data_IF_335441208287
#
_entry.id   IF_335441208287
#
_cell.length_a   1.000
_cell.length_b   1.000
_cell.length_c   1.000
_cell.angle_alpha   90.00
_cell.angle_beta   90.00
_cell.angle_gamma   90.00
#
_symmetry.space_group_name_H-M   'P 1'
#
loop_
_entity.id
_entity.type
_entity.pdbx_description
1 polymer ?
#
# COMPACT_ATOMS: atom_id res chain seq x y z
N UNK A 1 -6.78 15.64 20.34
CA UNK A 1 -7.13 15.82 19.22
C UNK A 1 -8.33 14.46 18.33
N UNK A 2 -7.51 13.02 19.09
CA UNK A 2 -8.84 12.43 18.52
C UNK A 2 -9.97 12.27 19.88
N UNK A 3 -10.11 12.79 21.03
CA UNK A 3 -11.55 13.33 22.04
C UNK A 3 -12.15 14.19 20.96
N UNK A 4 -11.22 14.94 20.96
CA UNK A 4 -12.18 16.45 19.81
C UNK A 4 -12.98 15.76 18.68
N UNK A 5 -12.14 14.59 17.72
CA UNK A 5 -12.68 14.22 16.42
C UNK A 5 -14.12 13.89 17.46
N UNK A 6 -13.65 12.78 18.08
CA UNK A 6 -14.90 11.84 18.79
C UNK A 6 -16.35 13.02 18.75
N UNK A 7 -15.54 13.81 19.41
CA UNK A 7 -17.10 14.70 19.70
C UNK A 7 -17.79 15.30 18.77
N UNK A 8 -16.93 15.65 17.97
CA UNK A 8 -17.16 15.79 16.29
C UNK A 8 -18.41 14.59 15.60
N UNK A 9 -18.41 13.58 16.02
CA UNK A 9 -18.55 12.49 15.00
C UNK A 9 -20.02 11.98 16.11
N UNK A 10 -20.26 12.66 17.56
CA UNK A 10 -21.64 12.50 18.66
C UNK A 10 -21.56 13.81 19.12
N UNK A 11 -22.16 14.98 18.42
CA UNK A 11 -22.26 15.74 18.92
C UNK A 11 -24.14 16.01 19.45
N UNK A 12 -23.58 16.91 20.99
CA UNK A 12 -24.83 16.95 21.30
C UNK A 12 -26.13 17.72 20.67
N UNK A 13 -27.25 17.54 21.19
CA UNK A 13 -28.39 18.12 20.24
C UNK A 13 -28.36 19.89 20.52
N UNK A 14 -27.82 20.62 21.50
CA UNK A 14 -27.44 21.86 22.00
C UNK A 14 -26.51 22.31 21.31
N UNK A 15 -25.66 21.31 20.43
CA UNK A 15 -24.35 22.46 19.56
C UNK A 15 -23.42 22.59 21.00
N UNK A 16 -22.96 22.27 21.98
CA UNK A 16 -21.78 22.51 22.87
C UNK A 16 -21.23 21.25 23.31
N UNK A 17 -19.83 20.62 22.78
CA UNK A 17 -19.59 19.46 23.05
C UNK A 17 -20.48 18.48 22.43
N UNK A 18 -20.17 16.96 22.79
CA UNK A 18 -20.23 15.91 22.19
C UNK A 18 -21.73 14.99 23.33
N UNK A 19 -22.39 13.85 22.78
CA UNK A 19 -23.08 13.50 23.69
C UNK A 19 -22.57 12.39 24.13
N UNK A 20 -21.83 12.19 25.36
CA UNK A 20 -21.45 10.64 25.37
C UNK A 20 -21.95 9.38 25.87
N UNK A 21 -23.69 9.33 25.87
CA UNK A 21 -24.46 8.90 26.07
C UNK A 21 -24.52 8.34 24.51
N UNK A 22 -24.95 8.88 23.81
CA UNK A 22 -24.56 8.13 22.09
C UNK A 22 -23.35 7.80 21.72
N UNK A 23 -22.22 8.05 22.45
CA UNK A 23 -20.87 7.35 22.08
C UNK A 23 -21.51 5.75 22.85
N UNK A 24 -21.69 6.14 24.14
CA UNK A 24 -21.48 4.76 24.62
C UNK A 24 -22.45 3.85 24.54
N UNK A 25 -23.74 4.14 23.39
CA UNK A 25 -24.79 2.99 22.93
C UNK A 25 -24.16 2.73 21.50
N UNK A 26 -23.67 3.65 20.63
CA UNK A 26 -22.90 3.31 19.35
C UNK A 26 -21.60 2.37 19.74
N UNK A 27 -21.24 2.32 20.66
CA UNK A 27 -20.11 1.27 20.93
C UNK A 27 -20.71 0.23 21.85
N UNK A 28 -21.60 0.26 22.25
CA UNK A 28 -22.14 -0.99 23.15
C UNK A 28 -21.06 -1.21 24.84
N UNK A 29 -20.81 -0.06 25.20
CA UNK A 29 -20.09 0.12 26.46
C UNK A 29 -20.99 -0.19 27.69
N UNK A 30 -22.40 -0.15 27.05
CA UNK A 30 -23.19 -0.68 28.63
C UNK A 30 -22.85 -2.30 28.61
N UNK A 31 -22.41 -3.18 27.96
CA UNK A 31 -22.03 -4.34 28.46
C UNK A 31 -20.89 -3.86 29.52
N UNK A 32 -20.76 -4.60 30.50
CA UNK A 32 -19.79 -4.69 31.94
C UNK A 32 -19.63 -3.56 32.36
N UNK A 33 -20.14 -2.62 32.36
CA UNK A 33 -20.37 -1.35 32.95
C UNK A 33 -19.19 -0.73 32.14
N UNK A 34 -18.98 -0.71 31.40
CA UNK A 34 -17.59 0.34 30.22
C UNK A 34 -17.92 0.98 29.98
N UNK A 35 -19.29 1.71 30.64
CA UNK A 35 -19.43 2.99 30.13
C UNK A 35 -18.31 4.09 30.23
N UNK A 36 -18.21 5.52 29.38
CA UNK A 36 -17.59 6.61 29.93
C UNK A 36 -18.49 7.61 30.77
N UNK A 37 -17.92 8.17 31.61
CA UNK A 37 -18.29 9.24 31.68
C UNK A 37 -18.34 10.75 31.00
N UNK A 38 -17.24 10.95 30.44
CA UNK A 38 -17.31 12.00 29.51
C UNK A 38 -15.63 11.20 28.94
N UNK A 39 -15.45 12.25 27.38
CA UNK A 39 -14.74 11.70 26.51
C UNK A 39 -13.05 12.01 26.94
N UNK A 40 -13.18 12.77 27.70
CA UNK A 40 -12.10 13.17 28.74
C UNK A 40 -11.60 11.59 29.25
N UNK A 41 -11.95 10.96 29.73
CA UNK A 41 -11.99 9.11 30.42
C UNK A 41 -11.77 8.55 29.35
N UNK A 42 -11.79 8.54 27.81
CA UNK A 42 -11.27 8.14 26.35
C UNK A 42 -10.22 7.90 26.27
N UNK A 43 -9.18 6.52 26.69
CA UNK A 43 -7.85 6.39 26.17
C UNK A 43 -7.89 5.94 24.92
N UNK A 44 -6.47 6.04 24.05
CA UNK A 44 -6.00 5.04 23.28
C UNK A 44 -6.67 3.90 23.34
N UNK A 45 -6.67 3.34 21.98
CA UNK A 45 -7.46 1.79 22.15
C UNK A 45 -6.20 1.19 22.46
N UNK A 46 -4.93 1.64 22.57
CA UNK A 46 -3.83 0.17 22.91
C UNK A 46 -3.12 0.56 24.19
N UNK A 47 -3.98 1.63 25.02
CA UNK A 47 -3.60 1.69 26.45
C UNK A 47 -4.96 1.35 27.29
N UNK A 48 -5.72 0.55 26.83
CA UNK A 48 -6.92 -0.13 27.11
C UNK A 48 -6.40 -1.56 28.40
N UNK A 49 -6.70 -1.68 29.58
CA UNK A 49 -6.36 -2.96 30.91
C UNK A 49 -6.33 -4.28 29.84
N UNK A 50 -7.95 -4.24 28.88
CA UNK A 50 -7.69 -5.24 28.37
C UNK A 50 -7.80 -4.95 26.70
N UNK A 51 -8.34 -5.88 26.07
CA UNK A 51 -8.80 -5.91 24.29
C UNK A 51 -9.68 -5.15 24.17
N UNK A 52 -9.56 -4.21 23.64
CA UNK A 52 -10.16 -2.60 23.39
C UNK A 52 -11.59 -3.21 22.76
N UNK A 53 -12.46 -2.47 23.16
CA UNK A 53 -13.64 -2.71 22.15
C UNK A 53 -14.07 -2.72 20.71
N UNK A 54 -14.08 -3.15 19.55
CA UNK A 54 -13.65 -3.18 18.27
C UNK A 54 -14.62 -1.18 18.17
N UNK A 55 -15.28 -1.02 18.10
CA UNK A 55 -15.84 0.29 17.58
C UNK A 55 -15.06 1.58 18.39
N UNK A 56 -14.22 1.22 19.18
CA UNK A 56 -13.00 1.98 19.97
C UNK A 56 -11.49 2.13 19.16
N UNK A 57 -11.58 0.74 18.63
CA UNK A 57 -10.31 0.63 17.56
C UNK A 57 -10.60 1.29 15.88
N UNK A 58 -11.79 0.50 15.68
CA UNK A 58 -12.28 1.66 14.37
C UNK A 58 -12.42 2.85 14.36
N UNK A 59 -13.04 3.62 15.12
CA UNK A 59 -13.12 5.11 15.60
C UNK A 59 -11.61 5.38 15.61
N UNK A 60 -10.72 5.21 16.27
CA UNK A 60 -8.88 5.15 16.31
C UNK A 60 -8.75 5.20 14.65
N UNK A 61 -9.08 4.16 14.36
CA UNK A 61 -8.54 3.64 12.81
C UNK A 61 -8.91 5.36 11.57
N UNK A 62 -10.59 5.36 11.90
CA UNK A 62 -11.07 6.42 10.90
C UNK A 62 -10.33 7.74 11.19
N UNK A 63 -9.97 8.36 12.59
CA UNK A 63 -9.87 9.36 13.17
C UNK A 63 -8.14 9.38 12.86
N UNK A 64 -7.13 8.72 12.44
CA UNK A 64 -5.73 8.53 11.65
C UNK A 64 -6.27 8.44 10.62
N UNK A 65 -6.88 8.23 9.96
CA UNK A 65 -6.82 8.27 7.93
C UNK A 65 -7.53 9.83 7.88
N UNK A 66 -8.53 10.14 8.98
CA UNK A 66 -8.75 11.34 8.75
C UNK A 66 -7.58 12.54 8.86
N UNK A 67 -6.75 12.08 9.62
CA UNK A 67 -5.40 13.22 10.24
C UNK A 67 -4.48 12.52 8.83
N UNK A 68 -4.43 11.66 7.75
CA UNK A 68 -4.09 11.56 6.64
C UNK A 68 -4.51 12.44 5.52
N UNK A 69 -5.72 12.23 5.63
CA UNK A 69 -6.75 12.92 4.63
C UNK A 69 -6.18 15.08 4.98
N UNK A 70 -6.75 14.70 5.88
CA UNK A 70 -6.58 16.64 6.53
C UNK A 70 -5.16 17.23 5.94
N UNK A 71 -3.61 16.42 6.38
CA UNK A 71 -2.52 16.36 6.08
C UNK A 71 -2.13 17.09 4.60
N UNK A 72 -2.69 15.95 3.84
CA UNK A 72 -2.96 16.22 2.48
C UNK A 72 -3.23 17.20 1.86
N UNK A 73 -4.67 17.43 2.23
CA UNK A 73 -5.23 18.78 1.75
C UNK A 73 -4.53 20.07 2.16
N UNK A 74 -4.01 19.93 2.97
CA UNK A 74 -3.10 21.21 3.51
C UNK A 74 -1.74 21.50 2.51
N UNK A 75 -1.50 20.65 2.23
CA UNK A 75 -0.53 20.37 1.39
C UNK A 75 -0.54 20.65 -0.12
N UNK A 76 -1.87 20.23 -0.49
CA UNK A 76 -2.57 20.55 -1.19
C UNK A 76 -3.01 22.13 -1.76
N UNK A 77 -3.31 23.04 -0.60
CA UNK A 77 -3.78 24.02 -0.34
C UNK A 77 -2.51 25.15 -0.71
N UNK A 78 -1.46 24.79 -0.21
CA UNK A 78 -0.07 25.42 -0.02
C UNK A 78 0.15 25.28 -1.43
N UNK A 79 -0.15 24.15 -2.24
CA UNK A 79 0.54 23.73 -3.30
C UNK A 79 -0.04 25.13 -4.57
N UNK A 80 -1.17 24.45 -4.19
CA UNK A 80 -2.41 25.36 -5.26
C UNK A 80 -2.22 27.01 -5.18
N UNK A 81 -1.90 27.73 -4.16
CA UNK A 81 -1.69 29.29 -3.74
C UNK A 81 -0.28 29.47 -5.09
N UNK A 82 0.54 28.42 -5.08
CA UNK A 82 1.80 28.87 -5.63
C UNK A 82 1.65 28.58 -7.49
N UNK A 83 0.83 27.62 -7.52
CA UNK A 83 1.06 26.71 -8.80
C UNK A 83 -0.05 26.19 -9.30
N UNK A 84 -0.43 26.06 -10.92
CA UNK A 84 -1.65 25.16 -11.63
C UNK A 84 -1.44 24.34 -12.22
N UNK A 85 -0.05 23.46 -11.72
CA UNK A 85 -0.08 22.38 -12.02
C UNK A 85 -0.43 21.30 -11.64
N UNK A 86 -0.69 19.92 -12.21
CA UNK A 86 -1.51 19.05 -11.66
C UNK A 86 -0.88 18.46 -10.46
N UNK A 87 -1.75 18.14 -9.53
CA UNK A 87 -0.99 17.46 -8.54
C UNK A 87 -1.10 15.73 -8.62
N UNK A 88 -0.67 15.40 -8.07
CA UNK A 88 -0.47 13.59 -7.56
C UNK A 88 0.06 13.37 -6.67
N UNK A 89 0.01 12.02 -6.43
CA UNK A 89 0.33 11.43 -4.88
C UNK A 89 0.48 10.14 -5.06
N UNK A 90 1.97 9.45 -4.85
CA UNK A 90 2.58 8.18 -5.08
C UNK A 90 1.41 7.70 -3.61
N UNK A 91 0.14 6.18 -4.32
CA UNK A 91 0.02 5.35 -3.52
C UNK A 91 0.42 4.44 -2.95
N UNK A 92 0.67 3.80 -2.45
CA UNK A 92 1.47 2.20 -2.50
C UNK A 92 0.20 1.39 -1.83
N UNK A 93 0.35 0.75 -2.99
CA UNK A 93 -1.14 -0.31 -3.00
C UNK A 93 -1.34 -1.36 -1.45
N UNK A 94 -0.68 -1.38 -0.87
CA UNK A 94 -0.71 -2.33 0.41
C UNK A 94 -1.19 -1.39 1.18
N UNK A 95 -1.13 -0.60 1.43
CA UNK A 95 -1.35 0.83 2.60
C UNK A 95 -2.57 0.91 2.33
N UNK A 96 -3.44 0.40 3.84
CA UNK A 96 -4.82 0.36 4.19
C UNK A 96 -5.05 1.12 5.39
N UNK A 97 -4.60 2.05 6.08
CA UNK A 97 -4.61 3.00 6.91
C UNK A 97 -5.58 4.13 6.91
N UNK A 98 -5.44 4.35 5.57
CA UNK A 98 -5.99 5.68 5.30
C UNK A 98 -7.14 5.02 3.95
N UNK A 99 -8.05 6.51 3.90
CA UNK A 99 -9.12 6.43 2.66
C UNK A 99 -8.44 6.98 1.61
N UNK A 100 -8.28 6.27 0.73
CA UNK A 100 -7.62 6.44 -0.36
C UNK A 100 -8.93 7.65 -1.20
N UNK A 101 -9.83 7.44 -1.08
CA UNK A 101 -10.82 8.37 -2.18
C UNK A 101 -11.02 9.61 -1.33
N UNK A 102 -10.96 10.15 0.01
CA UNK A 102 -10.73 11.23 1.11
C UNK A 102 -9.70 11.70 0.59
N UNK A 103 -8.54 10.91 -0.13
CA UNK A 103 -7.04 11.28 0.25
C UNK A 103 -6.94 11.91 -1.86
N UNK A 104 -7.79 11.07 -2.73
CA UNK A 104 -8.00 11.45 -3.93
C UNK A 104 -8.76 12.12 -4.25
N UNK A 105 -9.48 12.51 -3.33
CA UNK A 105 -10.64 13.87 -3.98
C UNK A 105 -10.33 15.67 -4.10
N UNK A 106 -8.90 15.62 -3.35
CA UNK A 106 -8.11 16.93 -3.40
C UNK A 106 -6.99 16.88 -4.66
N UNK A 107 -6.86 15.80 -5.32
CA UNK A 107 -6.35 15.30 -6.41
C UNK A 107 -6.31 15.46 -7.68
N UNK A 108 -5.11 15.95 -9.01
CA UNK A 108 -5.86 15.48 -9.57
C UNK A 108 -5.55 14.57 -10.27
N UNK A 109 -4.82 13.93 -9.69
CA UNK A 109 -4.30 12.31 -10.77
C UNK A 109 -4.31 11.40 -9.36
N UNK A 110 -4.31 10.37 -9.57
CA UNK A 110 -3.69 9.30 -8.21
C UNK A 110 -3.48 8.56 -9.35
N UNK A 111 -2.25 8.37 -8.77
CA UNK A 111 -0.74 7.13 -8.86
C UNK A 111 0.00 6.53 -7.99
N UNK A 112 0.37 5.56 -8.49
CA UNK A 112 0.53 3.98 -7.29
C UNK A 112 2.00 3.59 -7.60
N UNK A 113 2.41 2.83 -6.61
CA UNK A 113 3.68 2.21 -6.84
C UNK A 113 3.48 0.66 -6.67
N UNK A 114 3.78 -0.04 -8.29
CA UNK A 114 3.81 -1.14 -8.30
C UNK A 114 5.06 -2.30 -8.27
N UNK A 115 4.63 -2.71 -6.82
CA UNK A 115 5.62 -3.68 -6.80
C UNK A 115 5.35 -5.30 -6.54
N UNK A 116 4.98 -5.78 -8.19
CA UNK A 116 3.89 -7.14 -8.37
C UNK A 116 5.18 -8.08 -7.57
N UNK A 117 6.00 -8.19 -7.24
CA UNK A 117 7.04 -9.40 -7.77
C UNK A 117 7.50 -9.15 -6.00
N UNK A 118 7.65 -8.10 -5.18
CA UNK A 118 7.33 -8.40 -3.43
C UNK A 118 6.14 -8.33 -2.94
N UNK A 119 5.08 -7.96 -3.62
CA UNK A 119 4.10 -8.25 -2.98
C UNK A 119 3.74 -9.62 -3.19
N UNK A 120 4.18 -10.90 -4.56
CA UNK A 120 4.13 -11.85 -3.90
C UNK A 120 5.29 -12.80 -3.14
N UNK A 121 6.05 -12.42 -2.99
CA UNK A 121 7.45 -12.63 -1.97
C UNK A 121 6.77 -12.55 -0.32
N UNK A 122 5.92 -11.42 0.18
CA UNK A 122 5.49 -10.69 1.43
C UNK A 122 4.23 -11.23 0.98
N UNK A 123 3.28 -12.45 0.30
CA UNK A 123 2.13 -12.47 0.26
C UNK A 123 2.25 -13.81 1.17
N UNK A 124 0.99 -13.10 2.92
CA UNK A 124 1.17 -14.65 3.34
C UNK A 124 -0.05 -15.61 3.24
N UNK A 125 0.38 -16.99 3.17
CA UNK A 125 -0.53 -17.86 2.01
C UNK A 125 -0.23 -18.06 0.60
N UNK A 126 0.73 -17.39 0.12
CA UNK A 126 1.02 -17.69 -1.53
C UNK A 126 1.81 -19.18 -1.68
N UNK A 127 1.88 -20.40 -2.17
CA UNK A 127 1.94 -21.52 -1.97
C UNK A 127 3.62 -21.51 -3.02
N UNK A 128 4.88 -22.43 -2.71
CA UNK A 128 6.11 -22.04 -3.60
C UNK A 128 5.21 -22.27 -4.54
N UNK A 129 4.43 -23.30 -5.34
CA UNK A 129 4.34 -23.22 -6.45
C UNK A 129 3.96 -21.65 -7.57
N UNK A 130 2.73 -21.04 -6.38
CA UNK A 130 2.61 -19.85 -6.83
C UNK A 130 3.60 -18.75 -7.07
N UNK A 131 4.37 -18.91 -5.91
CA UNK A 131 5.74 -17.90 -6.42
C UNK A 131 6.63 -18.12 -7.36
N UNK A 132 6.45 -19.36 -7.84
CA UNK A 132 7.55 -19.73 -9.15
C UNK A 132 7.33 -19.53 -10.22
N UNK A 133 5.28 -19.65 -10.08
CA UNK A 133 4.58 -19.71 -11.24
C UNK A 133 4.34 -17.97 -11.64
N UNK A 134 4.40 -17.22 -10.87
CA UNK A 134 4.29 -15.74 -10.84
C UNK A 134 5.84 -15.12 -10.92
N UNK A 135 7.08 -15.66 -10.52
CA UNK A 135 8.08 -14.91 -10.43
C UNK A 135 8.36 -14.05 -11.38
N UNK A 136 8.36 -13.87 -12.61
CA UNK A 136 8.57 -13.20 -13.35
C UNK A 136 7.12 -11.96 -13.92
N UNK A 137 6.55 -11.82 -13.26
CA UNK A 137 5.22 -11.10 -13.63
C UNK A 137 4.63 -10.76 -12.71
N UNK A 138 5.19 -11.14 -11.02
CA UNK A 138 3.74 -10.96 -10.05
C UNK A 138 2.83 -11.40 -10.18
N UNK A 139 2.06 -11.56 -9.03
CA UNK A 139 0.40 -12.05 -9.07
C UNK A 139 -0.33 -10.85 -9.61
N UNK A 140 -1.29 -11.06 -10.81
CA UNK A 140 -1.94 -10.31 -12.05
C UNK A 140 -2.77 -10.05 -11.40
N UNK A 141 -3.52 -10.44 -10.45
CA UNK A 141 -4.92 -10.00 -9.31
C UNK A 141 -4.49 -9.02 -8.47
N UNK A 142 -2.96 -9.17 -8.06
CA UNK A 142 -2.90 -7.77 -7.09
C UNK A 142 -2.48 -6.70 -7.91
N UNK A 143 -1.84 -6.75 -9.67
CA UNK A 143 -1.99 -5.63 -10.55
C UNK A 143 -3.31 -4.75 -10.90
N UNK A 144 -4.01 -6.43 -11.15
CA UNK A 144 -5.54 -5.66 -12.06
C UNK A 144 -6.68 -4.79 -10.39
N UNK A 145 -6.29 -5.37 -9.31
CA UNK A 145 -7.19 -4.51 -8.48
C UNK A 145 -6.68 -3.25 -8.10
N UNK A 146 -5.80 -2.90 -7.70
CA UNK A 146 -4.83 -2.15 -7.87
C UNK A 146 -5.11 -1.03 -9.03
N UNK A 147 -4.37 -1.31 -10.26
CA UNK A 147 -5.45 -0.86 -11.20
C UNK A 147 -6.29 0.25 -11.73
N UNK A 148 -7.27 -1.00 -10.92
CA UNK A 148 -8.95 -0.40 -10.81
C UNK A 148 -9.24 0.90 -9.71
N UNK A 149 -8.72 0.32 -8.83
CA UNK A 149 -9.34 1.09 -7.12
C UNK A 149 -8.60 2.42 -7.77
N UNK A 150 -7.31 2.54 -8.34
CA UNK A 150 -6.52 3.40 -8.37
C UNK A 150 -7.57 4.47 -9.65
N UNK A 151 -7.42 3.66 -10.56
CA UNK A 151 -8.57 4.41 -11.65
C UNK A 151 -9.85 4.69 -11.05
N UNK A 152 -10.41 4.07 -10.33
CA UNK A 152 -11.45 5.00 -9.18
C UNK A 152 -11.28 6.02 -8.19
N UNK A 153 -9.82 5.64 -7.65
CA UNK A 153 -9.94 6.88 -6.92
C UNK A 153 -9.58 8.18 -7.41
N UNK A 154 -8.95 8.67 -8.55
CA UNK A 154 -8.55 9.32 -9.58
C UNK A 154 -9.66 9.85 -10.27
N UNK A 155 -10.75 8.96 -10.45
CA UNK A 155 -12.17 9.58 -11.43
C UNK A 155 -11.46 9.65 -12.65
N UNK A 156 -10.98 8.46 -13.16
CA UNK A 156 -10.44 7.93 -14.81
C UNK A 156 -8.78 8.97 -14.69
N UNK A 157 -8.28 9.45 -14.00
CA UNK A 157 -7.63 10.12 -13.85
C UNK A 157 -6.43 9.49 -12.92
N UNK A 158 -5.44 8.64 -13.63
CA UNK A 158 -4.28 7.59 -13.12
C UNK A 158 -3.23 7.15 -13.58
N UNK A 159 -2.40 7.01 -12.97
CA UNK A 159 -1.53 6.53 -13.51
C UNK A 159 -0.32 5.31 -12.60
N UNK A 160 0.38 4.93 -12.63
CA UNK A 160 1.64 3.51 -12.50
C UNK A 160 3.08 5.33 -11.92
N UNK A 161 3.03 5.23 -10.84
CA UNK A 161 4.42 6.05 -10.97
C UNK A 161 5.66 5.39 -10.64
N UNK A 162 5.52 4.01 -10.49
CA UNK A 162 6.72 3.37 -10.30
C UNK A 162 6.29 1.70 -10.47
N UNK A 163 6.92 1.57 -11.24
CA UNK A 163 6.88 -0.22 -11.62
C UNK A 163 8.33 -1.03 -11.51
N UNK A 164 7.72 -1.82 -10.61
CA UNK A 164 8.60 -2.99 -10.35
C UNK A 164 8.90 -3.92 -11.59
N UNK A 165 10.22 -3.40 -12.52
CA UNK A 165 10.66 -4.39 -13.65
C UNK A 165 11.29 -5.73 -13.66
N UNK A 166 11.55 -5.41 -11.94
CA UNK A 166 12.26 -7.40 -11.65
C UNK A 166 12.49 -6.76 -10.37
N UNK A 167 13.60 -7.33 -10.04
CA UNK A 167 14.08 -7.43 -8.09
C UNK A 167 14.53 -6.02 -7.81
N UNK A 168 14.31 -5.88 -6.61
CA UNK A 168 14.57 -4.41 -5.92
C UNK A 168 15.21 -4.39 -4.59
N UNK A 169 16.37 -3.72 -4.52
CA UNK A 169 17.24 -3.68 -3.75
C UNK A 169 16.97 -3.83 -1.60
N UNK A 170 15.52 -3.95 -1.90
CA UNK A 170 15.39 -3.68 -0.39
C UNK A 170 14.52 -4.84 -0.37
N UNK A 171 13.89 -5.54 -1.14
CA UNK A 171 13.26 -7.08 -0.76
C UNK A 171 14.24 -7.91 -1.32
N UNK A 172 13.75 -8.98 -0.85
CA UNK A 172 14.58 -10.72 -1.04
C UNK A 172 14.90 -10.21 -2.36
N UNK A 173 15.94 -11.21 -2.91
CA UNK A 173 16.17 -11.58 -4.25
C UNK A 173 15.28 -13.05 -4.81
N UNK A 174 14.43 -12.42 -5.66
CA UNK A 174 13.38 -13.84 -6.02
C UNK A 174 14.04 -14.17 -7.22
N UNK A 175 14.78 -15.08 -7.20
CA UNK A 175 15.66 -15.86 -8.33
C UNK A 175 14.39 -15.80 -9.42
N UNK A 176 14.00 -15.19 -10.18
CA UNK A 176 13.03 -16.05 -11.63
C UNK A 176 13.62 -16.98 -12.31
N UNK A 177 13.03 -18.46 -12.35
CA UNK A 177 13.40 -19.00 -13.24
C UNK A 177 14.01 -18.57 -14.50
N UNK A 178 15.30 -19.37 -14.64
CA UNK A 178 15.96 -18.80 -16.07
C UNK A 178 15.01 -19.85 -16.93
N UNK A 179 15.33 -18.94 -18.10
CA UNK A 179 14.61 -19.57 -19.37
C UNK A 179 15.29 -21.15 -19.76
N UNK A 180 14.19 -21.94 -20.20
CA UNK A 180 14.81 -23.26 -20.08
C UNK A 180 14.65 -24.24 -18.53
N UNK A 181 14.69 -23.52 -17.63
CA UNK A 181 14.00 -24.54 -16.65
C UNK A 181 12.64 -25.09 -16.55
N UNK A 182 12.17 -26.17 -16.09
CA UNK A 182 10.80 -26.80 -15.93
C UNK A 182 10.02 -25.68 -16.09
N UNK A 183 10.08 -24.71 -15.07
CA UNK A 183 9.08 -23.69 -15.61
C UNK A 183 8.45 -22.92 -17.17
N UNK A 184 9.26 -22.69 -18.14
CA UNK A 184 9.44 -22.40 -19.29
C UNK A 184 9.60 -23.55 -20.16
N UNK A 185 9.91 -24.19 -19.69
CA UNK A 185 10.51 -25.87 -21.08
C UNK A 185 8.75 -25.99 -21.14
N UNK A 186 8.39 -25.58 -22.29
CA UNK A 186 7.33 -26.03 -23.25
C UNK A 186 6.17 -25.07 -23.41
N UNK A 187 5.83 -23.78 -23.09
CA UNK A 187 4.80 -23.22 -22.69
C UNK A 187 5.07 -22.25 -24.15
N UNK A 188 6.92 -21.44 -24.78
CA UNK A 188 6.56 -21.02 -26.13
C UNK A 188 8.12 -21.60 -26.64
N UNK A 189 7.87 -22.21 -27.86
CA UNK A 189 8.88 -22.19 -28.62
C UNK A 189 9.97 -21.14 -28.82
N UNK A 190 9.49 -19.72 -28.89
CA UNK A 190 10.38 -19.00 -28.98
C UNK A 190 11.18 -18.31 -27.67
N UNK A 191 10.85 -18.48 -26.76
CA UNK A 191 12.06 -18.74 -25.60
C UNK A 191 12.88 -19.56 -25.77
N UNK A 192 12.90 -20.44 -26.42
CA UNK A 192 13.76 -21.62 -26.53
C UNK A 192 15.26 -21.62 -27.52
N UNK A 193 14.54 -20.48 -28.48
CA UNK A 193 15.07 -20.03 -29.29
C UNK A 193 16.27 -18.70 -28.86
N UNK A 194 15.36 -17.93 -28.39
CA UNK A 194 16.05 -16.63 -27.54
C UNK A 194 16.77 -16.90 -26.94
N UNK A 195 16.84 -18.48 -25.96
CA UNK A 195 17.82 -18.46 -25.01
C UNK A 195 19.29 -19.10 -25.47
N UNK A 196 18.73 -20.05 -26.87
CA UNK A 196 20.23 -20.64 -27.52
C UNK A 196 20.73 -19.05 -27.78
N UNK A 197 20.41 -17.73 -28.36
CA UNK A 197 21.01 -16.51 -29.20
C UNK A 197 21.52 -16.30 -28.13
N UNK A 198 20.91 -16.13 -26.72
CA UNK A 198 22.23 -15.36 -25.60
C UNK A 198 23.05 -16.59 -24.84
N UNK A 199 23.07 -18.01 -24.93
CA UNK A 199 23.89 -18.86 -24.70
C UNK A 199 25.22 -18.41 -25.46
N UNK A 200 24.81 -18.62 -26.87
CA UNK A 200 25.98 -18.51 -28.13
C UNK A 200 26.62 -16.88 -27.69
N UNK A 201 26.04 -16.01 -27.40
CA UNK A 201 26.35 -15.07 -27.57
C UNK A 201 27.68 -14.78 -26.21
N UNK A 202 26.79 -15.34 -24.88
CA UNK A 202 27.63 -15.91 -23.99
C UNK A 202 28.91 -16.33 -23.43
N UNK A 203 29.01 -17.34 -24.54
CA UNK A 203 29.84 -18.10 -25.48
C UNK A 203 30.72 -17.34 -25.84
N UNK A 204 30.45 -16.23 -27.18
CA UNK A 204 31.36 -15.81 -28.01
C UNK A 204 31.85 -13.83 -27.40
N UNK A 205 31.40 -14.48 -25.98
CA UNK A 205 31.70 -12.41 -25.40
C UNK A 205 32.21 -12.69 -24.09
N UNK A 206 33.37 -13.29 -24.04
CA UNK A 206 34.33 -13.51 -22.63
C UNK A 206 33.91 -12.72 -21.73
N UNK A 207 33.99 -11.05 -21.80
CA UNK A 207 33.56 -9.93 -21.04
C UNK A 207 32.30 -10.14 -20.64
N UNK A 208 30.94 -10.23 -21.18
CA UNK A 208 29.80 -10.53 -20.96
C UNK A 208 29.50 -11.88 -19.53
N UNK A 209 30.59 -12.67 -19.92
CA UNK A 209 30.36 -13.52 -19.04
C UNK A 209 31.02 -13.70 -18.01
N UNK A 210 32.08 -12.23 -17.88
CA UNK A 210 32.71 -11.97 -16.67
C UNK A 210 31.69 -11.46 -15.70
N UNK A 211 30.59 -10.13 -16.02
CA UNK A 211 30.20 -9.81 -15.44
C UNK A 211 29.09 -10.47 -14.05
N UNK A 212 29.30 -10.68 -12.99
CA UNK A 212 28.93 -10.93 -11.86
C UNK A 212 28.23 -10.19 -11.72
N UNK A 213 26.60 -10.64 -11.59
CA UNK A 213 25.23 -9.93 -11.39
C UNK A 213 25.18 -9.10 -10.02
N UNK A 214 26.57 -9.34 -9.17
CA UNK A 214 26.57 -9.14 -7.91
C UNK A 214 27.23 -7.80 -7.63
N UNK A 215 28.40 -7.93 -8.58
CA UNK A 215 29.66 -6.38 -8.78
C UNK A 215 29.04 -5.58 -9.74
N UNK A 216 27.73 -5.12 -9.67
CA UNK A 216 26.45 -4.28 -10.07
C UNK A 216 26.44 -3.59 -8.82
N UNK A 217 26.93 -3.97 -7.31
CA UNK A 217 26.62 -2.77 -6.39
C UNK A 217 28.07 -1.86 -6.88
N UNK A 218 27.48 -0.36 -7.24
CA UNK A 218 28.50 0.50 -6.83
C UNK A 218 29.56 0.60 -6.00
N UNK A 219 30.19 1.49 -5.90
CA UNK A 219 31.68 1.13 -4.77
C UNK A 219 30.67 1.67 -3.43
N UNK A 220 31.33 0.94 -2.50
CA UNK A 220 31.05 1.08 -1.01
C UNK A 220 31.04 2.22 -0.70
N UNK A 221 30.13 3.38 -0.10
CA UNK A 221 30.18 4.43 0.64
C UNK A 221 30.62 4.27 1.69
N UNK A 222 32.22 4.30 1.94
CA UNK A 222 32.25 4.26 3.88
C UNK A 222 31.61 4.95 4.24
#
# INVERSE_FOLDING_TARGET
AFRDWLRGQFPAANGNGGDIGALNRAWGNVFWSMDYADFDDIDLPNLTVTEPNPAHSLAFRRFSSDQVARYNRAQVAIIRAHSDAPIAHNYMGRVTEFDHFKVGADLDIASWDSYPLGFLEDRVGASAEDQRYFARQGDPDFQAFHHDLYRAVGRGRWWIMEQQPGPVNWAPYNPAPLPGTDFAAGTDPRIAVAEAEVRALLETSPDLASIDPMDARGPDED
#
